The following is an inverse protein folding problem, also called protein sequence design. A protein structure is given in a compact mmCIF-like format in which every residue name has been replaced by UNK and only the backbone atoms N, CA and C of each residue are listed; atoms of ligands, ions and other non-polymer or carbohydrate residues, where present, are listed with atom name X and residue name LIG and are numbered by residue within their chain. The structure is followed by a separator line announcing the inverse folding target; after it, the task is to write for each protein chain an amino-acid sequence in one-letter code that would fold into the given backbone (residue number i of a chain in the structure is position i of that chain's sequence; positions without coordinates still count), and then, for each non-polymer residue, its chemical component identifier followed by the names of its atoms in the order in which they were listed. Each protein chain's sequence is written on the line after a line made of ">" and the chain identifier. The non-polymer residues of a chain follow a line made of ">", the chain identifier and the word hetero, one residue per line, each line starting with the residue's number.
data_IF_591817610644
#
_entry.id   IF_591817610644
#
_cell.length_a   1.000
_cell.length_b   1.000
_cell.length_c   1.000
_cell.angle_alpha   90.00
_cell.angle_beta   90.00
_cell.angle_gamma   90.00
#
_symmetry.space_group_name_H-M   'P 1'
#
loop_
_entity.id
_entity.type
_entity.pdbx_description
1 polymer ?
#
# COMPACT_ATOMS: atom_id res chain seq x y z
N UNK A 1 36.18 -35.60 20.78
CA UNK A 1 36.14 -34.35 19.89
C UNK A 1 34.51 -33.94 19.76
N UNK A 2 34.47 -32.49 21.31
CA UNK A 2 32.76 -32.33 21.32
C UNK A 2 32.38 -31.69 19.65
N UNK A 3 31.01 -32.43 19.48
CA UNK A 3 30.78 -31.68 18.19
C UNK A 3 30.38 -30.15 18.27
N UNK A 4 30.82 -28.95 17.54
CA UNK A 4 30.60 -27.83 17.99
C UNK A 4 29.23 -27.76 17.47
N UNK A 5 28.27 -26.78 18.12
CA UNK A 5 26.95 -26.74 18.03
C UNK A 5 26.86 -25.65 16.93
N UNK A 6 25.77 -25.82 16.12
CA UNK A 6 25.37 -24.42 15.31
C UNK A 6 25.59 -23.19 15.69
N UNK A 7 24.88 -22.70 16.57
CA UNK A 7 25.52 -21.67 17.45
C UNK A 7 26.97 -21.15 17.68
N UNK A 8 28.28 -22.11 18.14
CA UNK A 8 29.41 -21.86 18.05
C UNK A 8 29.79 -21.04 17.06
N UNK A 9 29.49 -22.19 15.62
CA UNK A 9 30.10 -21.59 14.24
C UNK A 9 29.51 -20.19 14.15
N UNK A 10 28.13 -20.20 14.22
CA UNK A 10 27.69 -18.86 13.82
C UNK A 10 28.60 -17.54 15.03
N UNK A 11 28.85 -17.99 16.06
CA UNK A 11 29.10 -17.02 16.87
C UNK A 11 30.69 -16.55 16.79
N UNK A 12 31.54 -17.86 16.27
CA UNK A 12 33.31 -17.48 15.45
C UNK A 12 33.02 -16.78 14.39
N UNK A 13 31.91 -16.72 13.10
CA UNK A 13 31.77 -16.17 11.81
C UNK A 13 31.73 -14.38 12.35
N UNK A 14 31.12 -14.25 13.56
CA UNK A 14 30.88 -12.78 14.04
C UNK A 14 29.08 -12.67 13.66
N UNK A 15 28.53 -13.71 13.00
CA UNK A 15 27.34 -13.47 12.36
C UNK A 15 26.11 -13.17 13.26
N UNK A 16 25.78 -12.80 14.23
CA UNK A 16 24.85 -12.40 15.47
C UNK A 16 25.09 -10.65 15.83
N UNK A 17 23.97 -10.42 15.97
CA UNK A 17 22.33 -11.04 16.05
C UNK A 17 21.52 -11.05 15.37
N UNK A 18 21.07 -12.27 14.72
CA UNK A 18 19.55 -12.04 14.03
C UNK A 18 18.88 -11.97 14.32
N UNK A 19 17.98 -10.87 14.15
CA UNK A 19 16.96 -10.14 14.22
C UNK A 19 15.93 -11.14 15.56
N UNK A 20 15.62 -11.14 16.54
CA UNK A 20 14.89 -11.54 17.66
C UNK A 20 13.25 -11.14 17.46
N UNK A 21 12.43 -11.97 17.52
CA UNK A 21 10.93 -11.62 17.36
C UNK A 21 10.31 -10.96 18.58
N UNK A 22 10.25 -9.87 18.37
CA UNK A 22 9.52 -8.80 19.12
C UNK A 22 8.66 -9.80 20.20
N UNK A 23 8.56 -9.82 21.39
CA UNK A 23 7.65 -10.24 22.41
C UNK A 23 6.48 -9.19 22.42
N UNK A 24 5.29 -9.88 21.78
CA UNK A 24 3.95 -9.15 22.19
C UNK A 24 3.98 -8.14 23.67
N UNK A 25 3.48 -7.38 23.33
CA UNK A 25 2.83 -6.00 24.11
C UNK A 25 2.10 -6.40 25.47
N UNK A 26 2.43 -6.10 26.69
CA UNK A 26 1.38 -6.37 27.78
C UNK A 26 -0.04 -5.57 27.60
N UNK A 27 -0.85 -6.57 27.17
CA UNK A 27 -2.33 -6.33 27.25
C UNK A 27 -2.97 -5.46 28.32
N UNK A 28 -2.44 -4.13 27.97
CA UNK A 28 -3.62 -2.68 28.99
C UNK A 28 -5.03 -2.74 29.19
N UNK A 29 -5.98 -3.45 29.50
CA UNK A 29 -7.06 -3.33 30.05
C UNK A 29 -7.81 -2.01 29.66
N UNK A 30 -8.58 -2.21 28.85
CA UNK A 30 -9.67 -0.71 28.50
C UNK A 30 -10.49 -0.90 30.05
N UNK A 31 -10.42 -0.03 30.63
CA UNK A 31 -11.46 -0.27 32.01
C UNK A 31 -12.46 0.54 31.55
N UNK A 32 -13.78 0.25 31.43
CA UNK A 32 -14.46 0.54 31.21
C UNK A 32 -15.58 1.20 31.93
N UNK A 33 -15.61 2.79 32.27
CA UNK A 33 -16.20 3.59 33.22
C UNK A 33 -16.76 4.33 33.09
N UNK A 34 -18.42 4.45 32.80
CA UNK A 34 -19.62 5.26 32.16
C UNK A 34 -19.15 6.50 33.76
N UNK A 35 -19.65 7.54 33.39
CA UNK A 35 -20.34 8.57 34.59
C UNK A 35 -20.84 9.79 33.73
N UNK A 36 -21.94 9.78 32.91
CA UNK A 36 -22.49 11.10 33.04
C UNK A 36 -22.81 11.64 33.67
N UNK A 37 -23.06 13.47 34.40
CA UNK A 37 -23.21 14.50 35.37
C UNK A 37 -23.28 15.61 34.47
N UNK A 38 -23.95 16.23 33.44
CA UNK A 38 -23.53 17.62 33.85
C UNK A 38 -25.91 18.43 33.42
N UNK A 39 -26.10 18.97 34.96
CA UNK A 39 -27.37 19.37 35.00
C UNK A 39 -26.68 20.77 35.66
N UNK A 40 -26.87 22.04 35.81
CA UNK A 40 -28.05 22.42 35.54
C UNK A 40 -28.37 23.81 34.86
N UNK A 41 -29.02 24.08 33.97
CA UNK A 41 -30.24 25.30 33.91
C UNK A 41 -29.84 26.91 34.37
N UNK A 42 -29.96 27.04 33.21
CA UNK A 42 -30.16 29.08 33.34
C UNK A 42 -31.14 29.59 32.36
N UNK A 43 -32.10 29.38 32.26
CA UNK A 43 -33.48 30.09 31.24
C UNK A 43 -33.28 31.90 31.48
N UNK A 44 -33.82 32.36 30.48
CA UNK A 44 -34.47 32.40 30.14
C UNK A 44 -34.88 33.78 28.54
N UNK A 45 -35.59 34.30 27.98
CA UNK A 45 -35.56 34.40 26.39
C UNK A 45 -35.38 35.79 26.13
N UNK A 46 -35.59 35.86 24.62
CA UNK A 46 -36.42 36.65 23.87
C UNK A 46 -36.13 36.28 22.24
N UNK A 47 -37.35 36.02 21.15
CA UNK A 47 -37.33 35.48 20.38
C UNK A 47 -37.27 36.95 18.69
N UNK A 48 -36.71 36.45 17.90
CA UNK A 48 -37.00 36.96 16.44
C UNK A 48 -37.00 35.71 15.66
N UNK A 49 -37.98 35.63 15.15
CA UNK A 49 -38.76 34.77 13.84
C UNK A 49 -37.91 34.90 12.22
N UNK A 50 -37.49 34.19 12.02
CA UNK A 50 -37.35 33.70 9.93
C UNK A 50 -37.37 32.43 9.58
N UNK A 51 -37.93 31.75 9.08
CA UNK A 51 -38.38 30.29 8.42
C UNK A 51 -37.60 30.97 6.96
N UNK A 52 -36.69 30.43 6.59
CA UNK A 52 -37.13 29.40 5.22
C UNK A 52 -36.09 27.92 5.36
N UNK A 53 -36.76 27.39 5.04
CA UNK A 53 -37.03 25.73 4.82
C UNK A 53 -35.84 25.63 3.15
N UNK A 54 -34.33 25.30 3.35
CA UNK A 54 -33.59 24.79 1.80
C UNK A 54 -32.95 23.55 2.26
N UNK A 55 -33.14 22.23 2.08
CA UNK A 55 -32.13 21.33 1.51
C UNK A 55 -31.42 21.83 0.53
N UNK A 56 -30.55 21.94 1.01
CA UNK A 56 -29.35 22.06 -0.32
C UNK A 56 -27.98 21.00 0.41
N UNK A 57 -27.90 19.59 -0.82
CA UNK A 57 -26.78 19.37 -1.49
C UNK A 57 -25.44 19.54 -1.12
N UNK A 58 -24.64 18.30 -0.78
CA UNK A 58 -23.50 18.22 -0.38
C UNK A 58 -22.70 18.55 -1.53
N UNK A 59 -21.79 19.74 -1.65
CA UNK A 59 -20.87 20.05 -3.04
C UNK A 59 -19.43 19.08 -2.23
N UNK A 60 -19.11 17.96 -3.57
CA UNK A 60 -18.30 17.63 -3.51
C UNK A 60 -17.25 18.98 -4.36
N UNK A 61 -16.23 18.91 -2.83
CA UNK A 61 -15.34 20.18 -3.52
C UNK A 61 -13.96 20.12 -2.63
N UNK A 62 -13.47 19.49 -3.03
CA UNK A 62 -11.89 19.10 -2.63
C UNK A 62 -11.27 19.37 -4.15
N UNK A 63 -11.04 20.44 -4.78
CA UNK A 63 -10.38 20.77 -5.66
C UNK A 63 -9.26 21.31 -5.21
N UNK A 64 -8.00 20.56 -4.89
CA UNK A 64 -7.04 21.35 -4.56
C UNK A 64 -5.66 21.27 -5.56
N UNK A 65 -6.02 22.50 -6.06
CA UNK A 65 -5.35 23.57 -6.88
C UNK A 65 -4.13 23.17 -6.35
N UNK A 66 -2.96 22.29 -7.04
CA UNK A 66 -1.34 22.31 -6.90
C UNK A 66 -0.94 21.14 -7.88
N UNK A 67 -0.36 22.26 -8.76
CA UNK A 67 0.83 21.69 -9.65
C UNK A 67 0.66 20.82 -10.94
N UNK A 68 0.41 21.24 -12.34
CA UNK A 68 0.08 20.67 -13.55
C UNK A 68 1.31 19.77 -14.00
N UNK A 69 2.16 19.21 -13.28
CA UNK A 69 3.10 17.75 -12.92
C UNK A 69 2.53 17.18 -13.53
N UNK A 70 3.07 16.24 -14.21
CA UNK A 70 2.64 14.32 -14.11
C UNK A 70 3.02 13.97 -13.11
N UNK A 71 2.04 13.14 -12.40
CA UNK A 71 2.13 12.44 -11.47
C UNK A 71 3.42 11.28 -11.53
N UNK A 72 4.10 12.12 -11.37
CA UNK A 72 5.91 11.49 -10.86
C UNK A 72 5.44 10.19 -10.17
N UNK A 73 5.77 8.89 -10.77
CA UNK A 73 5.38 7.80 -10.06
C UNK A 73 6.93 6.94 -10.29
N UNK A 74 6.95 6.20 -9.16
CA UNK A 74 8.59 5.46 -8.83
C UNK A 74 7.76 3.80 -9.38
N UNK A 75 8.74 3.14 -9.95
CA UNK A 75 8.44 2.10 -10.59
C UNK A 75 10.01 0.92 -10.09
N UNK A 76 9.54 -0.25 -9.90
CA UNK A 76 10.76 -1.36 -9.57
C UNK A 76 10.22 -2.23 -10.74
N UNK A 77 11.47 -2.24 -11.37
CA UNK A 77 10.72 -3.53 -12.61
C UNK A 77 11.61 -4.74 -11.61
N UNK A 78 10.85 -5.93 -12.07
CA UNK A 78 11.82 -7.12 -12.09
C UNK A 78 13.17 -7.22 -12.81
N UNK A 79 14.16 -8.04 -11.92
CA UNK A 79 15.18 -8.61 -12.82
C UNK A 79 15.07 -8.98 -14.11
N UNK A 80 14.18 -10.39 -14.09
CA UNK A 80 13.51 -11.03 -15.36
C UNK A 80 12.46 -9.83 -16.45
N UNK A 81 12.21 -8.95 -16.34
CA UNK A 81 11.46 -8.05 -17.19
C UNK A 81 9.87 -8.50 -16.73
N UNK A 82 9.75 -9.30 -16.24
CA UNK A 82 8.17 -9.88 -15.93
C UNK A 82 7.28 -9.06 -15.27
N UNK A 83 8.05 -8.60 -14.12
CA UNK A 83 6.82 -7.55 -13.36
C UNK A 83 7.18 -6.36 -13.07
N UNK A 84 6.70 -5.64 -13.11
CA UNK A 84 6.66 -4.13 -12.93
C UNK A 84 5.96 -3.53 -11.49
N UNK A 85 6.16 -3.14 -10.26
CA UNK A 85 5.55 -2.95 -9.49
C UNK A 85 5.69 -1.21 -9.27
N UNK A 86 4.50 -0.40 -9.59
CA UNK A 86 4.43 0.61 -9.40
C UNK A 86 4.04 1.57 -8.12
N UNK A 87 4.74 2.49 -7.47
CA UNK A 87 4.49 2.86 -6.19
C UNK A 87 4.45 4.61 -6.06
N UNK A 88 3.80 5.10 -5.35
CA UNK A 88 3.61 6.80 -5.58
C UNK A 88 4.59 7.52 -4.84
N UNK A 89 5.44 6.53 -4.59
CA UNK A 89 6.67 7.55 -4.23
C UNK A 89 8.30 6.30 -4.47
N UNK A 90 9.67 7.31 -4.69
CA UNK A 90 10.25 6.54 -4.73
C UNK A 90 11.10 6.07 -3.39
N UNK A 91 10.95 7.01 -2.52
CA UNK A 91 11.37 7.68 -1.25
C UNK A 91 10.85 6.14 0.04
N UNK A 92 11.66 5.05 0.01
CA UNK A 92 10.79 4.39 1.28
C UNK A 92 11.52 4.68 2.31
N UNK A 93 11.01 3.94 3.44
CA UNK A 93 11.80 4.05 5.04
C UNK A 93 12.76 3.24 4.89
N UNK A 94 13.45 2.82 5.97
CA UNK A 94 13.93 1.00 6.13
C UNK A 94 13.11 -0.10 6.13
N UNK A 95 11.97 0.48 6.98
CA UNK A 95 11.03 -0.27 7.27
C UNK A 95 10.65 -1.32 5.94
N UNK A 96 9.70 0.05 5.79
CA UNK A 96 8.96 -0.36 4.34
C UNK A 96 9.54 -1.07 2.79
N UNK A 97 10.83 -0.33 2.95
CA UNK A 97 12.10 -1.03 2.10
C UNK A 97 11.92 -2.59 2.32
N UNK A 98 12.24 -3.13 4.45
CA UNK A 98 12.86 -4.11 4.18
C UNK A 98 11.07 -4.93 4.04
N UNK A 99 10.09 -4.81 4.15
CA UNK A 99 8.86 -5.39 3.98
C UNK A 99 8.70 -5.41 2.80
N UNK A 100 8.89 -4.48 1.61
CA UNK A 100 8.75 -4.86 0.24
C UNK A 100 10.09 -6.20 -0.26
N UNK A 101 11.03 -6.28 0.49
CA UNK A 101 12.15 -7.16 0.21
C UNK A 101 11.54 -8.41 0.40
N UNK A 102 10.78 -8.30 1.96
CA UNK A 102 10.78 -9.59 2.43
C UNK A 102 9.46 -10.24 1.18
N UNK A 103 8.56 -9.60 0.98
CA UNK A 103 7.26 -9.88 -0.24
C UNK A 103 8.48 -10.49 -1.32
N UNK A 104 9.35 -9.58 -1.76
CA UNK A 104 9.49 -10.13 -3.17
C UNK A 104 10.44 -11.16 -2.98
N UNK A 105 11.23 -11.78 -2.00
CA UNK A 105 12.04 -12.94 -1.94
C UNK A 105 10.59 -13.92 -1.52
N UNK A 106 9.48 -13.87 -0.93
CA UNK A 106 8.49 -14.78 -1.14
C UNK A 106 7.79 -15.47 -2.44
N UNK A 107 8.02 -14.08 -3.06
CA UNK A 107 7.45 -14.72 -4.25
C UNK A 107 8.79 -14.96 -5.49
N UNK A 108 10.03 -14.96 -4.87
CA UNK A 108 10.93 -15.25 -5.19
C UNK A 108 11.69 -14.91 -6.54
N UNK A 109 11.03 -13.31 -6.53
CA UNK A 109 11.30 -12.59 -7.57
C UNK A 109 12.62 -11.75 -6.78
N UNK A 110 13.52 -11.56 -8.31
CA UNK A 110 14.82 -10.24 -7.84
C UNK A 110 14.25 -9.14 -8.90
N UNK A 111 14.53 -7.61 -7.49
CA UNK A 111 14.05 -6.34 -8.30
C UNK A 111 15.11 -5.55 -8.51
N UNK A 112 15.00 -4.84 -9.07
CA UNK A 112 16.31 -3.52 -9.59
C UNK A 112 16.03 -2.59 -8.57
N UNK A 113 17.03 -1.82 -8.48
CA UNK A 113 16.16 -0.17 -7.31
C UNK A 113 15.05 -0.18 -8.18
N UNK A 114 14.80 1.20 -7.08
CA UNK A 114 13.54 1.89 -7.56
C UNK A 114 14.23 3.09 -8.45
N UNK A 115 13.61 3.39 -9.47
CA UNK A 115 13.47 4.68 -9.83
C UNK A 115 12.30 5.20 -10.65
N UNK A 116 12.21 6.44 -10.66
CA UNK A 116 11.28 7.50 -10.56
C UNK A 116 11.57 7.63 -12.04
N UNK A 117 9.79 7.80 -12.54
CA UNK A 117 9.86 8.08 -14.19
C UNK A 117 8.56 8.91 -14.37
N UNK A 118 8.55 9.25 -15.75
CA UNK A 118 7.71 10.06 -15.79
C UNK A 118 6.50 9.57 -16.64
N UNK A 119 6.97 8.51 -18.01
CA UNK A 119 6.11 7.44 -18.19
C UNK A 119 6.06 5.96 -17.99
N UNK A 120 5.15 5.20 -18.15
CA UNK A 120 4.82 4.30 -17.76
C UNK A 120 5.13 2.94 -19.12
N UNK A 121 4.52 3.68 -21.00
CA UNK A 121 4.86 3.27 -21.88
C UNK A 121 6.34 2.89 -22.13
N UNK A 122 6.97 4.01 -22.12
CA UNK A 122 8.65 3.49 -22.19
C UNK A 122 8.78 2.59 -21.07
N UNK A 123 8.65 2.37 -19.51
CA UNK A 123 8.98 1.39 -18.57
C UNK A 123 8.76 0.06 -18.99
N UNK A 124 7.16 0.02 -19.19
CA UNK A 124 6.66 -1.22 -19.63
C UNK A 124 7.21 -1.71 -21.72
N UNK A 125 7.70 -1.47 -22.19
CA UNK A 125 8.33 -1.50 -23.47
C UNK A 125 9.65 -2.02 -23.33
N UNK A 126 10.42 -0.93 -22.25
CA UNK A 126 11.81 -0.71 -21.99
C UNK A 126 12.18 -2.16 -21.21
N UNK A 127 11.74 -2.89 -20.42
CA UNK A 127 11.28 -4.55 -19.65
C UNK A 127 10.22 -5.17 -20.19
N UNK A 128 9.85 -5.40 -21.24
CA UNK A 128 8.96 -6.13 -21.62
C UNK A 128 8.25 -6.53 -20.62
N UNK A 129 7.56 -5.65 -19.84
CA UNK A 129 6.68 -6.08 -18.52
C UNK A 129 5.08 -7.14 -18.99
N UNK A 130 4.92 -8.15 -18.63
CA UNK A 130 3.50 -8.31 -18.90
C UNK A 130 2.59 -8.33 -17.84
N UNK A 131 3.02 -8.02 -16.52
CA UNK A 131 2.19 -7.79 -15.28
C UNK A 131 3.19 -6.65 -14.70
N UNK A 132 1.48 -5.33 -14.26
CA UNK A 132 1.83 -4.62 -13.74
C UNK A 132 1.26 -4.55 -12.40
N UNK A 133 1.88 -4.68 -11.37
CA UNK A 133 1.38 -4.34 -9.89
C UNK A 133 1.13 -2.91 -9.27
N UNK A 134 0.03 -2.14 -9.08
CA UNK A 134 0.13 -1.58 -8.70
C UNK A 134 -0.17 -0.81 -7.12
N UNK A 135 0.38 -0.53 -6.30
CA UNK A 135 0.52 -0.57 -5.27
C UNK A 135 0.34 0.67 -4.21
N UNK A 136 -0.76 0.45 -3.73
CA UNK A 136 -1.56 2.05 -3.28
C UNK A 136 -2.77 2.14 -4.09
N UNK A 137 -3.62 2.77 -3.25
CA UNK A 137 -4.77 3.53 -4.06
C UNK A 137 -4.66 4.97 -4.91
N UNK A 138 -4.12 5.75 -4.87
CA UNK A 138 -3.54 6.87 -5.44
C UNK A 138 -2.83 6.07 -7.02
N UNK A 139 -1.95 5.14 -6.98
CA UNK A 139 -1.45 4.44 -7.84
C UNK A 139 -2.76 4.31 -8.81
N UNK A 140 -3.54 2.69 -7.95
CA UNK A 140 -4.54 2.04 -9.24
C UNK A 140 -5.50 3.05 -9.88
N UNK A 141 -5.79 3.89 -9.18
CA UNK A 141 -6.38 5.01 -8.93
C UNK A 141 -6.33 5.52 -11.00
N UNK A 142 -5.34 6.38 -10.86
CA UNK A 142 -4.14 6.97 -11.67
C UNK A 142 -3.83 5.76 -13.31
N UNK A 143 -3.35 4.48 -12.74
CA UNK A 143 -3.07 3.98 -13.58
C UNK A 143 -4.12 3.23 -14.21
N UNK A 144 -5.35 3.36 -13.50
CA UNK A 144 -6.70 2.46 -14.12
C UNK A 144 -8.03 3.48 -14.75
N UNK A 145 -7.25 5.33 -14.22
CA UNK A 145 -8.20 6.01 -14.81
C UNK A 145 -9.65 6.06 -14.19
N UNK A 146 -9.54 5.23 -12.80
CA UNK A 146 -10.58 4.92 -12.10
C UNK A 146 -10.62 5.67 -10.52
N UNK A 147 -11.99 6.16 -10.65
CA UNK A 147 -12.02 6.47 -8.98
C UNK A 147 -12.73 5.76 -7.78
N UNK A 148 -12.55 4.42 -8.28
CA UNK A 148 -13.01 3.73 -6.92
C UNK A 148 -12.09 3.39 -6.24
N UNK A 149 -12.76 3.21 -5.25
CA UNK A 149 -11.46 2.84 -3.88
C UNK A 149 -10.78 1.19 -4.30
N UNK A 150 -9.88 1.36 -3.04
CA UNK A 150 -8.82 0.09 -3.54
C UNK A 150 -9.45 -0.84 -3.50
N UNK A 151 -10.66 -1.31 -2.21
CA UNK A 151 -10.85 -2.50 -2.09
C UNK A 151 -11.89 -3.00 -3.26
N UNK A 152 -12.39 -2.08 -4.51
CA UNK A 152 -13.24 -2.65 -5.35
C UNK A 152 -12.42 -2.71 -6.72
N UNK A 153 -10.93 -1.84 -6.59
CA UNK A 153 -10.43 -2.55 -7.72
C UNK A 153 -9.23 -3.84 -7.47
N UNK A 154 -9.09 -3.89 -5.91
CA UNK A 154 -8.43 -5.12 -5.56
C UNK A 154 -9.07 -6.56 -6.03
N UNK A 155 -8.07 -7.79 -6.07
CA UNK A 155 -8.68 -9.33 -6.36
C UNK A 155 -9.20 -9.43 -7.97
N UNK A 156 -9.10 -8.33 -8.46
CA UNK A 156 -9.50 -8.17 -10.26
C UNK A 156 -8.31 -8.03 -10.89
N UNK A 157 -8.60 -8.92 -12.31
CA UNK A 157 -7.37 -8.24 -13.38
C UNK A 157 -7.82 -7.60 -13.87
N UNK A 158 -7.06 -6.22 -14.06
CA UNK A 158 -7.39 -5.64 -15.22
C UNK A 158 -6.43 -5.72 -16.09
N UNK A 159 -6.44 -4.89 -17.11
CA UNK A 159 -6.24 -4.80 -18.85
C UNK A 159 -5.85 -3.15 -18.64
N UNK A 160 -4.37 -3.08 -18.89
CA UNK A 160 -4.11 -1.64 -19.68
C UNK A 160 -4.02 -1.28 -20.67
N UNK A 161 -5.11 -0.74 -21.20
CA UNK A 161 -5.82 -0.05 -22.84
C UNK A 161 -4.42 0.38 -23.09
N UNK A 162 -4.52 1.75 -22.66
CA UNK A 162 -3.35 2.70 -23.03
C UNK A 162 -1.82 2.11 -23.23
N UNK A 163 -1.39 1.02 -22.89
CA UNK A 163 -0.34 0.90 -23.34
C UNK A 163 -0.22 -0.57 -24.01
N UNK A 164 0.39 -0.54 -25.51
CA UNK A 164 0.84 -2.31 -25.74
C UNK A 164 2.51 -2.48 -25.87
N UNK A 165 2.52 -4.17 -25.32
CA UNK A 165 1.19 -4.55 -25.67
C UNK A 165 0.80 -4.73 -23.98
N UNK A 166 -1.04 -4.68 -24.72
CA UNK A 166 -1.80 -4.72 -23.34
C UNK A 166 -1.27 -5.23 -21.93
N UNK A 167 -0.38 -5.15 -21.04
CA UNK A 167 0.03 -5.66 -19.65
C UNK A 167 -1.40 -5.64 -18.89
N UNK A 168 -1.52 -7.32 -18.32
CA UNK A 168 -2.05 -6.87 -16.86
C UNK A 168 -2.24 -6.48 -15.84
N UNK A 169 -2.99 -5.84 -14.94
CA UNK A 169 -2.38 -4.75 -14.00
C UNK A 169 -3.66 -5.63 -12.50
N UNK A 170 -2.75 -5.36 -11.51
CA UNK A 170 -3.58 -5.99 -10.66
C UNK A 170 -3.19 -4.70 -9.39
N UNK A 171 -4.23 -4.11 -8.67
CA UNK A 171 -4.02 -3.51 -7.58
C UNK A 171 -3.98 -3.78 -6.33
N UNK A 172 -2.85 -3.17 -5.20
CA UNK A 172 -2.59 -3.84 -4.43
C UNK A 172 -2.44 -2.50 -3.23
N UNK A 173 -2.30 -3.18 -1.94
CA UNK A 173 -1.97 -2.36 -0.95
C UNK A 173 -0.57 -1.97 -1.09
N UNK A 174 -0.10 -0.87 -0.90
CA UNK A 174 1.25 -0.14 -0.32
C UNK A 174 2.14 -0.31 1.08
N UNK A 175 3.16 -0.76 1.00
CA UNK A 175 4.34 -1.05 2.05
C UNK A 175 3.73 -0.51 3.20
N UNK A 176 3.66 0.76 3.38
CA UNK A 176 3.50 2.07 4.67
C UNK A 176 1.96 1.67 4.73
N UNK A 177 1.05 1.62 4.37
CA UNK A 177 -0.33 1.00 4.64
C UNK A 177 -0.01 -0.44 5.78
N UNK A 178 0.66 -1.56 4.69
CA UNK A 178 0.79 -2.54 5.14
C UNK A 178 1.69 -3.13 6.57
N UNK A 179 2.39 -1.90 7.11
CA UNK A 179 3.21 -1.46 8.21
C UNK A 179 2.07 -1.16 9.27
N UNK A 180 1.29 0.14 9.24
CA UNK A 180 0.34 0.70 9.93
C UNK A 180 -0.73 -0.94 10.27
N UNK A 181 -1.69 -1.37 8.99
CA UNK A 181 -2.64 -2.29 9.10
C UNK A 181 -1.95 -3.57 8.62
N UNK A 182 -1.73 -4.23 10.02
CA UNK A 182 -1.24 -5.91 9.85
C UNK A 182 -2.17 -6.83 8.77
N UNK A 183 -3.26 -6.49 9.66
CA UNK A 183 -4.99 -7.20 9.18
C UNK A 183 -4.38 -7.24 7.65
N UNK A 184 -3.99 -6.44 6.63
CA UNK A 184 -4.48 -5.97 5.29
C UNK A 184 -3.36 -7.07 4.70
N UNK A 185 -2.37 -7.34 5.24
CA UNK A 185 -1.29 -8.30 4.82
C UNK A 185 -2.11 -9.69 4.28
N UNK A 186 -2.81 -10.00 4.36
CA UNK A 186 -3.52 -11.19 4.13
C UNK A 186 -4.33 -11.09 2.67
N UNK A 187 -4.53 -10.00 2.85
CA UNK A 187 -5.35 -9.37 1.62
C UNK A 187 -4.41 -8.88 0.28
N UNK A 188 -3.49 -7.98 0.83
CA UNK A 188 -2.26 -8.02 0.23
C UNK A 188 -1.80 -9.32 -1.07
N UNK A 189 -1.14 -10.36 -0.11
CA UNK A 189 -0.39 -11.27 -0.55
C UNK A 189 -1.96 -12.60 -1.29
N UNK A 190 -2.99 -11.93 -0.74
CA UNK A 190 -4.24 -12.66 -2.17
C UNK A 190 -3.50 -11.98 -3.51
N UNK A 191 -3.99 -10.83 -3.14
CA UNK A 191 -3.47 -9.92 -4.78
C UNK A 191 -2.23 -10.59 -5.17
N UNK A 192 -1.25 -10.55 -4.46
CA UNK A 192 0.24 -10.78 -5.12
C UNK A 192 0.16 -12.10 -5.81
N UNK A 193 -0.71 -13.26 -4.96
CA UNK A 193 -1.02 -14.72 -5.30
C UNK A 193 -1.35 -14.43 -6.49
N UNK A 194 -2.82 -13.66 -6.85
CA UNK A 194 -3.09 -14.06 -8.13
C UNK A 194 -2.50 -13.36 -8.74
N UNK A 195 -1.41 -12.51 -8.88
CA UNK A 195 -0.91 -12.35 -10.02
C UNK A 195 0.44 -13.17 -10.38
N UNK A 196 0.97 -13.39 -9.36
CA UNK A 196 1.67 -14.95 -9.79
C UNK A 196 1.27 -15.93 -10.95
N UNK A 197 -0.29 -16.56 -10.36
CA UNK A 197 -0.79 -17.09 -11.41
C UNK A 197 -1.19 -16.76 -12.80
N UNK A 198 -2.14 -15.45 -12.59
CA UNK A 198 -1.84 -14.97 -14.25
C UNK A 198 -0.67 -14.85 -15.05
N UNK A 199 0.11 -15.12 -14.33
CA UNK A 199 1.74 -14.91 -15.25
C UNK A 199 2.02 -16.30 -15.75
N UNK A 200 1.44 -17.22 -14.49
CA UNK A 200 1.26 -19.07 -15.60
C UNK A 200 0.93 -19.20 -16.25
N UNK A 201 -0.63 -18.97 -16.27
CA UNK A 201 -1.48 -18.97 -17.28
C UNK A 201 -1.09 -18.48 -18.83
#
# INVERSE_FOLDING_TARGET
>A
MGLMTREDMLRELELLPAWQLRTPAPEMAVDIARVSTRQDVGLKPDPQVESVTEIVEIPAQILTLGAILPPTFAHIASENGEYLFVLPSAIMSAEESQLFQNICKAMRINVKAAVTSESMVEIVLANQTKLVIAMGEATAQVLLQSTESLDNLREKLHILSEIKPEPKLIATYDAGHLLVNVQDKAKAWRDLCMAMQALQE
#
